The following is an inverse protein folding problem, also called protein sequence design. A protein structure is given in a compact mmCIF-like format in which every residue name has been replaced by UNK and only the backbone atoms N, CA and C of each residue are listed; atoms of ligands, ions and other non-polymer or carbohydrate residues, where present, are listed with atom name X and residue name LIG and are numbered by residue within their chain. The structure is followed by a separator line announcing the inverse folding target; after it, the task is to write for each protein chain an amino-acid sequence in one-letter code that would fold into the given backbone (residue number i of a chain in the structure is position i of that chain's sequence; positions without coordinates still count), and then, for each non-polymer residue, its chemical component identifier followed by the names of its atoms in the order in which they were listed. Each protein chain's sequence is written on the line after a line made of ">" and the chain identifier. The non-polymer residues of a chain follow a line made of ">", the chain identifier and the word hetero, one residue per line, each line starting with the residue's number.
data_IF_377429476505
#
_entry.id   IF_377429476505
#
_cell.length_a   1.000
_cell.length_b   1.000
_cell.length_c   1.000
_cell.angle_alpha   90.00
_cell.angle_beta   90.00
_cell.angle_gamma   90.00
#
_symmetry.space_group_name_H-M   'P 1'
#
loop_
_entity.id
_entity.type
_entity.pdbx_description
1 polymer ?
#
# COMPACT_ATOMS: atom_id res chain seq x y z
N UNK A 1 -5.52 -29.59 7.16
CA UNK A 1 -5.60 -28.39 8.37
C UNK A 1 -4.95 -27.28 7.33
N UNK A 2 -3.58 -27.33 6.48
CA UNK A 2 -2.81 -26.55 6.17
C UNK A 2 -3.60 -26.21 4.43
N UNK A 3 -4.38 -27.39 3.67
CA UNK A 3 -4.93 -27.46 2.52
C UNK A 3 -6.38 -25.94 2.81
N UNK A 4 -6.84 -26.28 3.95
CA UNK A 4 -8.10 -25.38 4.48
C UNK A 4 -7.95 -24.05 4.23
N UNK A 5 -6.49 -23.65 5.23
CA UNK A 5 -5.88 -22.44 5.14
C UNK A 5 -5.73 -22.04 4.02
N UNK A 6 -4.71 -22.72 3.04
CA UNK A 6 -4.82 -22.14 1.82
C UNK A 6 -6.27 -22.35 0.90
N UNK A 7 -7.15 -22.81 0.62
CA UNK A 7 -8.43 -22.39 0.23
C UNK A 7 -9.38 -21.40 0.64
N UNK A 8 -9.16 -21.44 2.02
CA UNK A 8 -9.81 -20.10 2.49
C UNK A 8 -9.18 -18.49 1.97
N UNK A 9 -7.46 -18.52 2.40
CA UNK A 9 -6.48 -17.46 1.55
C UNK A 9 -6.95 -17.40 0.07
N UNK A 10 -7.32 -18.41 -0.55
CA UNK A 10 -7.41 -17.69 -2.13
C UNK A 10 -8.96 -17.49 -2.12
N UNK A 11 -9.82 -17.85 -1.40
CA UNK A 11 -11.55 -17.28 -1.62
C UNK A 11 -11.50 -15.64 -0.98
N UNK A 12 -10.13 -15.62 -0.22
CA UNK A 12 -9.97 -14.14 0.36
C UNK A 12 -11.07 -14.08 1.66
N UNK A 13 -11.62 -15.31 2.10
CA UNK A 13 -12.37 -15.31 3.33
C UNK A 13 -11.33 -15.21 4.58
N UNK A 14 -11.79 -13.63 4.91
CA UNK A 14 -10.79 -13.64 6.06
C UNK A 14 -11.11 -13.75 7.20
N UNK A 15 -12.81 -13.47 7.38
CA UNK A 15 -13.44 -13.68 8.30
C UNK A 15 -13.43 -14.83 8.90
N UNK A 16 -13.71 -16.14 7.91
CA UNK A 16 -14.04 -17.69 8.26
C UNK A 16 -12.60 -18.11 9.04
N UNK A 17 -11.42 -17.08 8.09
CA UNK A 17 -10.02 -17.44 8.93
C UNK A 17 -9.63 -16.71 10.13
N UNK A 18 -9.83 -15.60 10.73
CA UNK A 18 -9.80 -15.06 11.85
C UNK A 18 -10.30 -15.68 12.79
N UNK A 19 -12.15 -16.45 12.32
CA UNK A 19 -13.25 -16.80 13.46
C UNK A 19 -12.40 -18.80 13.14
N UNK A 20 -11.59 -19.36 12.59
CA UNK A 20 -11.57 -20.92 12.46
C UNK A 20 -10.00 -21.18 12.80
N UNK A 21 -9.44 -19.99 13.04
CA UNK A 21 -8.06 -19.57 13.17
C UNK A 21 -7.42 -18.83 14.43
N UNK A 22 -8.13 -19.04 15.38
CA UNK A 22 -7.62 -18.04 16.53
C UNK A 22 -6.30 -18.15 17.66
N UNK A 23 -6.28 -19.79 17.24
CA UNK A 23 -4.86 -20.06 17.90
C UNK A 23 -3.56 -19.84 17.11
N UNK A 24 -2.24 -19.99 17.47
CA UNK A 24 -0.99 -19.86 16.79
C UNK A 24 -0.98 -21.01 15.91
N UNK A 25 -0.09 -20.71 14.99
CA UNK A 25 -0.06 -21.69 14.00
C UNK A 25 1.54 -21.36 13.31
N UNK A 26 2.25 -22.57 14.04
CA UNK A 26 3.56 -22.57 13.03
C UNK A 26 3.57 -22.53 12.00
N UNK A 27 5.29 -21.32 12.01
CA UNK A 27 5.34 -20.86 10.95
C UNK A 27 5.52 -21.31 9.42
N UNK A 28 6.08 -22.68 9.89
CA UNK A 28 6.27 -23.47 8.50
C UNK A 28 5.39 -23.51 7.88
N UNK A 29 4.09 -23.84 8.66
CA UNK A 29 3.15 -24.34 8.03
C UNK A 29 2.75 -23.16 7.14
N UNK A 30 2.74 -21.87 8.00
CA UNK A 30 2.50 -20.83 6.87
C UNK A 30 3.16 -20.83 5.95
N UNK A 31 4.46 -21.04 5.93
CA UNK A 31 5.35 -20.72 4.43
C UNK A 31 5.06 -22.01 3.78
N UNK A 32 4.67 -23.19 4.56
CA UNK A 32 4.03 -23.41 3.19
C UNK A 32 2.83 -23.48 2.39
N UNK A 33 2.00 -23.08 3.12
CA UNK A 33 0.43 -22.55 2.55
C UNK A 33 1.05 -21.35 1.79
N UNK A 34 1.84 -20.58 2.41
CA UNK A 34 2.07 -19.42 1.21
C UNK A 34 3.00 -19.82 -0.19
N UNK A 35 3.66 -20.81 0.03
CA UNK A 35 4.27 -21.06 -1.08
C UNK A 35 2.93 -21.57 -2.11
N UNK A 36 2.36 -22.71 -1.52
CA UNK A 36 1.18 -22.93 -2.44
C UNK A 36 0.38 -22.52 -2.75
N UNK A 37 0.10 -21.16 -2.41
CA UNK A 37 -0.61 -19.83 -2.64
C UNK A 37 -0.08 -18.69 -3.53
N UNK A 38 1.16 -18.67 -4.01
CA UNK A 38 2.18 -17.64 -4.30
C UNK A 38 1.19 -16.52 -3.33
N UNK A 39 1.08 -16.40 -2.43
CA UNK A 39 0.33 -15.03 -1.46
C UNK A 39 1.36 -13.91 -0.71
N UNK A 40 1.61 -13.60 -1.49
CA UNK A 40 2.53 -11.53 -1.37
C UNK A 40 2.06 -11.42 -0.10
N UNK A 41 0.96 -11.35 0.49
CA UNK A 41 0.78 -10.88 1.79
C UNK A 41 1.10 -12.05 3.03
N UNK A 42 0.91 -13.51 2.78
CA UNK A 42 1.45 -14.22 3.91
C UNK A 42 3.31 -14.04 3.75
N UNK A 43 3.55 -13.96 2.41
CA UNK A 43 5.35 -13.93 2.64
C UNK A 43 5.42 -12.56 3.57
N UNK A 44 4.71 -11.21 3.25
CA UNK A 44 5.18 -10.15 4.27
C UNK A 44 4.73 -10.54 5.70
N UNK A 45 4.10 -11.53 5.81
CA UNK A 45 3.75 -11.66 7.58
C UNK A 45 4.37 -12.42 7.77
N UNK A 46 5.07 -13.44 7.38
CA UNK A 46 6.31 -14.51 7.61
C UNK A 46 7.56 -13.91 8.16
N UNK A 47 7.63 -12.91 7.05
CA UNK A 47 9.17 -12.20 6.79
C UNK A 47 8.97 -11.05 8.08
N UNK A 48 8.11 -10.56 8.77
CA UNK A 48 7.93 -9.69 9.92
C UNK A 48 8.24 -10.25 11.54
N UNK A 49 7.37 -11.99 11.48
CA UNK A 49 7.18 -12.40 12.35
C UNK A 49 8.55 -13.23 12.85
N UNK A 50 9.54 -12.87 13.69
CA UNK A 50 10.27 -13.24 14.13
C UNK A 50 10.23 -14.47 15.43
N UNK A 51 9.05 -15.23 15.37
CA UNK A 51 8.92 -16.40 16.29
C UNK A 51 8.60 -17.32 15.47
N UNK A 52 8.66 -18.59 15.99
CA UNK A 52 8.62 -20.16 15.86
C UNK A 52 6.73 -19.98 15.24
N UNK A 53 6.08 -19.60 15.54
CA UNK A 53 4.75 -19.19 15.53
C UNK A 53 3.92 -17.90 15.38
N UNK A 54 2.95 -17.88 14.15
CA UNK A 54 2.16 -16.99 13.90
C UNK A 54 0.77 -16.56 14.43
N UNK A 55 0.56 -15.40 15.31
CA UNK A 55 -0.73 -15.16 15.92
C UNK A 55 -1.60 -14.52 14.13
N UNK A 56 -2.17 -15.74 13.48
CA UNK A 56 -2.95 -15.16 12.59
C UNK A 56 -3.81 -14.20 12.81
N UNK A 57 -4.47 -14.01 13.51
CA UNK A 57 -5.52 -12.74 13.34
C UNK A 57 -5.16 -11.26 13.88
N UNK A 58 -3.43 -11.15 15.12
CA UNK A 58 -2.73 -10.04 14.94
C UNK A 58 -2.29 -9.65 13.45
N UNK A 59 -1.50 -10.93 12.95
CA UNK A 59 -0.87 -10.28 11.83
C UNK A 59 -1.70 -9.54 10.49
N UNK A 60 -3.16 -10.35 10.52
CA UNK A 60 -3.74 -10.10 9.13
C UNK A 60 -4.46 -8.66 10.11
N UNK A 61 -4.53 -8.46 10.66
CA UNK A 61 -5.16 -6.71 11.72
C UNK A 61 -4.09 -6.29 11.20
N UNK A 62 -3.06 -6.36 12.05
CA UNK A 62 -1.58 -5.21 11.61
C UNK A 62 -1.01 -5.02 9.82
N UNK A 63 -1.76 -6.26 9.06
CA UNK A 63 -1.61 -5.69 7.76
C UNK A 63 -2.50 -5.22 7.46
N UNK A 64 -3.90 -4.93 7.77
CA UNK A 64 -4.75 -3.89 7.17
C UNK A 64 -4.49 -2.58 7.62
N UNK A 65 -3.86 -2.41 8.89
CA UNK A 65 -3.93 -1.53 9.52
C UNK A 65 -2.91 -0.30 9.04
N UNK A 66 -1.49 -0.97 8.68
CA UNK A 66 -0.42 -0.62 7.25
C UNK A 66 -0.75 -0.28 6.03
N UNK A 67 -1.30 -1.36 5.19
CA UNK A 67 -1.98 -1.35 3.93
C UNK A 67 -3.03 0.44 4.11
N UNK A 68 -4.04 0.20 5.43
CA UNK A 68 -4.95 1.46 5.52
C UNK A 68 -3.33 2.63 5.54
N UNK A 69 -2.82 2.75 6.53
CA UNK A 69 -1.80 4.27 6.64
C UNK A 69 -1.49 4.29 5.35
N UNK A 70 -0.60 3.37 4.74
CA UNK A 70 0.31 3.77 3.37
C UNK A 70 -0.83 4.51 2.01
N UNK A 71 -2.11 3.87 1.85
CA UNK A 71 -2.87 4.21 1.41
C UNK A 71 -3.71 5.50 1.01
N UNK A 72 -3.73 6.14 2.57
CA UNK A 72 -3.64 7.78 3.09
C UNK A 72 -2.57 8.55 3.33
N UNK A 73 -1.44 8.17 3.12
CA UNK A 73 -0.46 8.52 2.68
C UNK A 73 0.06 8.92 1.45
N UNK A 74 -0.47 7.91 0.26
CA UNK A 74 -0.59 8.17 -1.23
C UNK A 74 -1.35 8.84 -1.71
N UNK A 75 -2.45 8.70 -0.93
CA UNK A 75 -3.59 9.46 -0.99
C UNK A 75 -3.15 10.96 -0.59
N UNK A 76 -2.93 11.79 0.24
CA UNK A 76 -2.29 12.43 0.85
C UNK A 76 -1.40 13.28 -0.45
N UNK A 77 -0.37 12.70 -0.26
CA UNK A 77 1.22 12.90 -1.62
C UNK A 77 0.17 13.13 -3.17
N UNK A 78 -0.57 12.11 -3.16
CA UNK A 78 -1.70 12.72 -4.76
C UNK A 78 -2.08 13.79 -4.86
N UNK A 79 -3.14 14.54 -3.47
CA UNK A 79 -3.32 15.37 -3.03
C UNK A 79 -2.61 16.74 -3.28
N UNK A 80 -1.58 16.56 -2.52
CA UNK A 80 -0.49 17.45 -2.88
C UNK A 80 -0.29 17.60 -4.08
N UNK A 81 0.46 16.67 -4.35
CA UNK A 81 0.86 16.60 -6.42
C UNK A 81 -0.19 17.23 -7.06
N UNK A 82 -0.95 16.98 -6.82
CA UNK A 82 -2.57 17.53 -7.99
C UNK A 82 -2.97 19.19 -7.52
N UNK A 83 -2.54 19.59 -5.98
CA UNK A 83 -2.66 21.27 -6.14
C UNK A 83 -1.66 21.89 -6.41
N UNK A 84 -0.39 21.31 -6.11
CA UNK A 84 0.41 21.83 -7.02
C UNK A 84 0.53 21.75 -8.60
N UNK A 85 0.11 20.90 -9.22
CA UNK A 85 -0.21 21.05 -10.84
C UNK A 85 -1.41 22.28 -11.46
N UNK A 86 -2.45 22.31 -10.82
CA UNK A 86 -3.14 23.12 -10.75
C UNK A 86 -2.70 24.53 -10.52
N UNK A 87 -2.14 24.72 -9.48
CA UNK A 87 -1.60 25.74 -9.26
C UNK A 87 -0.47 26.23 -10.53
N UNK A 88 0.36 25.51 -10.98
CA UNK A 88 1.18 25.94 -12.11
C UNK A 88 0.34 26.16 -13.21
N UNK A 89 -0.80 25.76 -13.73
CA UNK A 89 -1.61 25.66 -14.65
C UNK A 89 -2.44 27.11 -14.83
N UNK A 90 -2.98 27.11 -13.59
CA UNK A 90 -3.62 28.76 -13.71
C UNK A 90 -2.18 29.89 -13.47
N UNK A 91 -1.21 29.70 -13.14
CA UNK A 91 0.38 30.37 -13.44
C UNK A 91 0.48 31.01 -15.05
N UNK A 92 0.36 29.61 -15.57
CA UNK A 92 0.60 29.15 -16.96
C UNK A 92 -0.36 30.38 -17.97
N UNK A 93 -2.02 29.93 -17.44
CA UNK A 93 -2.86 30.59 -18.02
C UNK A 93 -2.90 32.00 -17.93
N UNK A 94 -2.19 32.78 -16.60
CA UNK A 94 -2.05 33.99 -16.26
C UNK A 94 -1.37 34.65 -17.20
N UNK A 95 -0.45 33.84 -17.69
CA UNK A 95 0.69 34.53 -18.21
C UNK A 95 2.54 34.39 -17.98
N UNK A 96 2.58 33.35 -16.75
CA UNK A 96 3.52 33.63 -15.74
C UNK A 96 4.83 32.88 -16.76
N UNK A 97 6.38 33.34 -16.60
CA UNK A 97 7.09 32.48 -17.40
C UNK A 97 6.97 31.43 -16.72
N UNK A 98 8.34 30.12 -17.26
CA UNK A 98 8.62 29.37 -16.70
C UNK A 98 9.60 29.27 -15.64
N UNK A 99 10.67 30.71 -15.87
CA UNK A 99 11.20 30.65 -14.78
C UNK A 99 10.88 31.67 -13.15
N UNK A 100 9.73 32.22 -13.42
CA UNK A 100 8.80 32.66 -12.37
C UNK A 100 7.94 31.96 -11.30
N UNK A 101 8.00 30.27 -12.18
CA UNK A 101 6.61 29.50 -12.06
C UNK A 101 8.47 28.27 -10.98
N UNK A 102 9.37 28.48 -11.38
CA UNK A 102 10.40 27.62 -11.17
C UNK A 102 10.30 28.12 -9.68
N UNK A 103 10.64 29.72 -9.47
CA UNK A 103 11.18 30.07 -8.42
C UNK A 103 10.24 29.59 -7.10
N UNK A 104 9.47 29.38 -6.78
CA UNK A 104 8.29 28.39 -5.89
C UNK A 104 9.29 27.60 -5.34
N UNK A 105 9.28 27.06 -4.42
CA UNK A 105 9.96 26.23 -3.49
C UNK A 105 9.07 24.96 -3.49
N UNK A 106 7.93 24.75 -3.98
CA UNK A 106 7.15 23.94 -3.69
C UNK A 106 7.15 22.87 -5.40
N UNK A 107 7.81 24.08 -6.52
CA UNK A 107 7.48 23.44 -7.89
C UNK A 107 8.75 23.10 -8.25
N UNK A 108 8.76 22.11 -8.91
CA UNK A 108 10.04 21.27 -9.63
C UNK A 108 10.08 21.26 -10.94
N UNK A 109 11.09 21.37 -11.77
CA UNK A 109 10.84 21.08 -13.02
C UNK A 109 10.53 19.65 -13.79
N UNK A 110 10.03 19.12 -12.99
CA UNK A 110 9.34 17.88 -13.44
C UNK A 110 7.55 18.10 -13.43
N UNK A 111 7.61 18.83 -12.40
CA UNK A 111 5.96 18.94 -12.10
C UNK A 111 5.98 20.47 -13.12
N UNK A 112 6.47 21.07 -13.33
CA UNK A 112 6.39 22.20 -14.31
C UNK A 112 6.04 21.61 -15.75
N UNK A 113 7.04 20.65 -16.12
CA UNK A 113 7.00 19.60 -17.13
C UNK A 113 5.39 18.84 -17.38
N UNK A 114 5.13 18.54 -16.20
CA UNK A 114 3.83 17.77 -16.06
C UNK A 114 2.59 18.41 -16.37
N UNK A 115 2.72 19.67 -15.85
CA UNK A 115 1.56 20.93 -15.89
C UNK A 115 1.19 21.04 -17.01
N UNK A 116 2.41 20.92 -18.27
CA UNK A 116 2.27 21.44 -19.50
C UNK A 116 2.26 20.56 -20.86
N UNK A 117 2.12 19.45 -20.17
CA UNK A 117 1.71 18.23 -21.02
C UNK A 117 0.32 17.87 -20.66
N UNK A 118 -0.38 18.05 -19.57
CA UNK A 118 -1.89 18.22 -19.23
C UNK A 118 -2.90 19.23 -19.78
N UNK A 119 -2.34 19.61 -20.90
CA UNK A 119 -2.67 20.99 -21.64
C UNK A 119 -3.08 20.59 -23.07
#
# INVERSE_FOLDING_TARGET
>A
MCIDIAQLMFQKDLETIKKRYRQKIDKEVVMMVCALTGSRRLELIISKEEGDEIDMCKAIEEWEEEVSKQARNEGRLKGERKQILQFIQEMLEKGYTDEMILGFKSVTKQLLKQAKLSH
#
